data_IF_063575437173
#
_entry.id   IF_063575437173
#
_cell.length_a   1.000
_cell.length_b   1.000
_cell.length_c   1.000
_cell.angle_alpha   90.00
_cell.angle_beta   90.00
_cell.angle_gamma   90.00
#
_symmetry.space_group_name_H-M   'P 1'
#
loop_
_entity.id
_entity.type
_entity.pdbx_description
1 polymer ?
#
# COMPACT_ATOMS: atom_id res chain seq x y z
N UNK A 1 -10.61 -40.35 -23.17
CA UNK A 1 -9.67 -38.76 -22.71
C UNK A 1 -10.90 -37.86 -22.24
N UNK A 2 -11.19 -37.53 -21.39
CA UNK A 2 -12.35 -36.37 -20.82
C UNK A 2 -11.47 -35.26 -21.57
N UNK A 3 -11.60 -34.64 -22.64
CA UNK A 3 -10.99 -32.88 -22.05
C UNK A 3 -11.78 -32.30 -21.03
N UNK A 4 -11.11 -31.86 -20.04
CA UNK A 4 -11.80 -30.77 -19.05
C UNK A 4 -11.65 -29.72 -19.49
N UNK A 5 -12.73 -28.63 -20.18
CA UNK A 5 -12.23 -27.76 -20.00
C UNK A 5 -12.55 -26.66 -19.06
N UNK A 6 -11.28 -26.26 -18.97
CA UNK A 6 -11.18 -25.35 -18.10
C UNK A 6 -12.44 -24.09 -17.77
N UNK A 7 -13.35 -24.52 -16.66
CA UNK A 7 -14.72 -23.00 -16.79
C UNK A 7 -13.39 -22.27 -16.60
N UNK A 8 -13.82 -20.56 -17.63
CA UNK A 8 -12.98 -19.26 -17.36
C UNK A 8 -13.71 -18.33 -16.06
N UNK A 9 -14.81 -18.68 -15.47
CA UNK A 9 -15.49 -17.89 -14.28
C UNK A 9 -14.87 -17.86 -13.21
N UNK A 10 -13.71 -18.64 -12.96
CA UNK A 10 -13.14 -17.87 -12.00
C UNK A 10 -13.68 -18.05 -10.63
N UNK A 11 -14.81 -19.11 -10.47
CA UNK A 11 -15.28 -19.12 -8.99
C UNK A 11 -14.41 -20.44 -8.45
N UNK A 12 -13.87 -20.37 -7.36
CA UNK A 12 -13.44 -21.60 -6.68
C UNK A 12 -14.65 -22.05 -5.55
N UNK A 13 -15.14 -23.22 -5.78
CA UNK A 13 -15.62 -23.17 -3.97
C UNK A 13 -15.15 -23.72 -3.30
N UNK A 14 -15.23 -23.10 -2.10
CA UNK A 14 -14.98 -23.27 -0.83
C UNK A 14 -14.70 -24.48 -0.12
N UNK A 15 -16.25 -25.13 -0.63
CA UNK A 15 -16.00 -26.36 0.38
C UNK A 15 -15.48 -27.54 -0.68
N UNK A 16 -15.59 -27.31 -2.25
CA UNK A 16 -14.55 -28.54 -2.75
C UNK A 16 -13.59 -27.74 -3.68
N UNK A 17 -12.60 -27.16 -2.85
CA UNK A 17 -11.38 -26.32 -3.73
C UNK A 17 -10.69 -27.90 -5.24
N UNK A 18 -10.45 -27.17 -6.51
CA UNK A 18 -9.99 -27.96 -7.05
C UNK A 18 -8.74 -28.55 -6.48
N UNK A 19 -8.55 -29.73 -6.76
CA UNK A 19 -6.89 -30.25 -6.23
C UNK A 19 -5.70 -29.55 -7.08
N UNK A 20 -5.31 -28.88 -5.76
CA UNK A 20 -3.92 -28.37 -6.35
C UNK A 20 -3.57 -28.14 -7.09
N UNK A 21 -3.41 -27.03 -8.07
CA UNK A 21 -3.40 -26.30 -9.69
C UNK A 21 -2.92 -27.54 -10.13
N UNK A 22 -3.96 -27.83 -11.44
CA UNK A 22 -2.96 -28.65 -12.23
C UNK A 22 -1.45 -28.31 -12.46
N UNK A 23 -0.54 -28.90 -12.11
CA UNK A 23 0.77 -29.00 -12.82
C UNK A 23 0.52 -29.28 -14.54
N UNK A 24 0.61 -28.02 -15.14
CA UNK A 24 0.52 -28.04 -16.30
C UNK A 24 -0.41 -27.28 -16.91
N UNK A 25 -0.82 -25.80 -16.06
CA UNK A 25 -0.81 -24.71 -16.99
C UNK A 25 0.28 -24.33 -17.99
N UNK A 26 0.01 -25.05 -19.50
CA UNK A 26 0.61 -24.71 -20.23
C UNK A 26 0.55 -22.59 -20.69
N UNK A 27 1.69 -22.38 -20.09
CA UNK A 27 2.06 -20.86 -20.47
C UNK A 27 2.86 -20.55 -21.66
N UNK A 28 2.85 -21.19 -22.48
CA UNK A 28 3.38 -21.28 -23.94
C UNK A 28 2.93 -20.67 -24.49
N UNK A 29 1.77 -19.86 -24.51
CA UNK A 29 1.50 -18.73 -25.41
C UNK A 29 1.48 -17.31 -24.55
N UNK A 30 1.90 -17.19 -23.58
CA UNK A 30 2.17 -16.01 -22.78
C UNK A 30 3.81 -15.68 -23.13
N UNK A 31 3.96 -14.99 -23.72
CA UNK A 31 4.96 -14.25 -24.58
C UNK A 31 5.49 -13.39 -22.76
N UNK A 32 6.04 -14.40 -22.29
CA UNK A 32 6.64 -13.97 -20.81
C UNK A 32 8.22 -13.19 -20.90
N UNK A 33 8.01 -11.46 -21.35
CA UNK A 33 8.97 -10.91 -21.22
C UNK A 33 10.16 -11.05 -20.26
N UNK A 34 10.62 -11.62 -20.09
CA UNK A 34 11.77 -11.82 -18.38
C UNK A 34 11.93 -10.21 -18.97
N UNK A 35 11.70 -9.50 -17.79
CA UNK A 35 12.25 -8.17 -17.60
C UNK A 35 13.02 -7.94 -16.36
N UNK A 36 14.03 -8.28 -16.61
CA UNK A 36 15.32 -7.76 -15.11
C UNK A 36 15.87 -6.67 -15.12
N UNK A 37 15.68 -6.06 -13.62
CA UNK A 37 15.51 -4.47 -13.46
C UNK A 37 16.86 -5.01 -12.52
N UNK A 38 18.12 -3.91 -12.71
CA UNK A 38 19.00 -4.06 -11.45
C UNK A 38 18.90 -2.95 -11.18
N UNK A 39 19.01 -2.45 -9.45
CA UNK A 39 18.74 -0.96 -9.02
C UNK A 39 19.93 -0.74 -8.36
N UNK A 40 20.76 0.13 -7.92
CA UNK A 40 21.69 0.54 -6.71
C UNK A 40 20.85 2.10 -6.05
N UNK A 41 21.20 1.92 -5.26
CA UNK A 41 20.59 3.23 -4.05
C UNK A 41 21.21 3.85 -3.20
N UNK A 42 21.21 4.94 -2.86
CA UNK A 42 22.18 5.49 -1.99
C UNK A 42 21.01 6.50 -1.26
N UNK A 43 20.97 6.70 0.27
CA UNK A 43 20.18 7.18 1.39
C UNK A 43 20.62 7.93 1.80
N UNK A 44 20.42 8.84 2.13
CA UNK A 44 21.07 10.39 3.08
C UNK A 44 19.93 10.74 4.19
N UNK A 45 20.16 10.27 5.30
CA UNK A 45 18.52 10.92 6.39
C UNK A 45 19.22 11.62 7.22
N UNK A 46 18.76 12.90 8.01
CA UNK A 46 18.89 12.99 9.42
C UNK A 46 17.48 13.03 10.18
N UNK A 47 18.24 13.07 11.60
CA UNK A 47 16.55 13.46 12.08
C UNK A 47 17.06 14.16 13.86
N UNK A 48 16.98 15.78 13.55
CA UNK A 48 17.04 16.52 14.36
C UNK A 48 16.05 16.89 15.56
N UNK A 49 16.35 16.91 16.19
CA UNK A 49 15.75 17.11 17.59
C UNK A 49 16.10 18.51 18.08
N UNK A 50 15.25 19.59 18.37
CA UNK A 50 15.22 20.45 19.18
C UNK A 50 14.06 20.63 20.38
N UNK A 51 14.35 20.80 21.42
CA UNK A 51 13.36 20.77 22.65
C UNK A 51 11.62 19.79 22.51
N UNK A 52 10.94 20.31 21.92
CA UNK A 52 9.86 19.74 21.69
C UNK A 52 9.70 19.36 20.53
N UNK A 53 10.93 19.67 19.45
CA UNK A 53 10.45 19.22 18.19
C UNK A 53 11.37 18.78 17.57
N UNK A 54 11.04 18.13 16.79
CA UNK A 54 11.78 16.39 15.78
C UNK A 54 11.84 16.87 14.25
N UNK A 55 12.52 17.24 13.32
CA UNK A 55 12.69 17.53 12.68
C UNK A 55 13.51 15.71 11.58
N UNK A 56 12.64 15.67 10.99
CA UNK A 56 13.14 14.33 9.29
C UNK A 56 13.20 15.31 8.38
N UNK A 57 14.69 14.87 7.84
CA UNK A 57 15.13 15.25 6.02
C UNK A 57 15.70 14.27 5.33
N UNK A 58 15.53 13.67 4.78
CA UNK A 58 15.96 12.68 3.99
C UNK A 58 15.65 12.73 2.18
N UNK A 59 16.61 12.18 2.17
CA UNK A 59 16.73 12.04 0.06
C UNK A 59 17.27 10.78 -0.28
N UNK A 60 16.73 9.82 -1.14
CA UNK A 60 16.85 8.82 -1.54
C UNK A 60 17.31 8.83 -3.25
N UNK A 61 18.61 8.52 -3.83
CA UNK A 61 18.65 8.29 -5.33
C UNK A 61 18.66 7.29 -5.54
N UNK A 62 18.03 6.42 -6.47
CA UNK A 62 18.34 5.52 -6.99
C UNK A 62 18.43 5.41 -8.28
N UNK A 63 19.43 4.73 -9.00
CA UNK A 63 19.67 4.29 -10.50
C UNK A 63 19.26 2.76 -10.70
N UNK A 64 18.53 2.78 -12.08
CA UNK A 64 17.83 1.72 -12.35
C UNK A 64 18.49 1.45 -13.80
N UNK A 65 18.46 -0.55 -13.67
CA UNK A 65 19.16 -0.57 -15.08
C UNK A 65 17.74 -1.16 -15.47
N UNK A 66 17.92 -1.68 -16.48
CA UNK A 66 17.12 -2.47 -17.52
C UNK A 66 17.91 -3.65 -18.32
N UNK A 67 17.50 -4.94 -18.79
CA UNK A 67 18.70 -5.75 -19.49
C UNK A 67 18.51 -4.89 -21.24
N UNK A 68 17.63 -4.27 -21.46
CA UNK A 68 17.79 -3.57 -22.92
C UNK A 68 18.77 -2.21 -22.82
N UNK A 69 19.65 -2.14 -21.43
CA UNK A 69 20.63 -0.75 -21.38
C UNK A 69 19.10 0.29 -21.05
N UNK A 70 18.17 0.09 -20.68
CA UNK A 70 17.88 1.48 -20.77
C UNK A 70 17.84 1.92 -18.79
N UNK A 71 18.23 3.25 -18.67
CA UNK A 71 18.67 3.59 -17.15
C UNK A 71 17.53 4.71 -17.18
N UNK A 72 17.17 4.83 -15.68
CA UNK A 72 16.86 5.68 -15.36
C UNK A 72 17.06 5.89 -13.61
N UNK A 73 16.68 7.60 -13.60
CA UNK A 73 17.33 7.85 -12.12
C UNK A 73 16.59 8.53 -11.57
N UNK A 74 16.14 8.28 -10.36
CA UNK A 74 14.71 8.79 -9.10
C UNK A 74 15.19 9.53 -8.07
N UNK A 75 15.20 10.45 -7.78
CA UNK A 75 14.77 10.93 -6.40
C UNK A 75 13.59 11.09 -5.33
N UNK A 76 14.16 10.04 -4.30
CA UNK A 76 12.83 9.99 -3.79
C UNK A 76 12.81 10.73 -1.95
N UNK A 77 12.64 12.52 -2.10
CA UNK A 77 13.27 12.94 -0.63
C UNK A 77 12.28 12.76 0.32
N UNK A 78 12.09 13.46 1.25
CA UNK A 78 11.29 12.94 2.54
C UNK A 78 11.58 14.12 3.16
N UNK A 79 10.36 14.52 3.83
CA UNK A 79 10.71 15.64 5.35
C UNK A 79 9.36 15.10 6.09
N UNK A 80 9.80 15.63 7.40
CA UNK A 80 8.56 15.38 8.59
C UNK A 80 9.13 16.24 9.61
N UNK A 81 7.80 16.43 10.43
CA UNK A 81 8.25 17.40 11.30
C UNK A 81 6.94 16.91 12.90
N UNK A 82 7.88 16.67 14.12
CA UNK A 82 6.57 16.44 14.61
C UNK A 82 6.98 17.39 16.24
N UNK A 83 5.97 17.77 16.76
CA UNK A 83 5.69 18.42 17.98
C UNK A 83 5.56 17.70 18.57
N UNK A 84 5.93 17.54 20.24
CA UNK A 84 5.57 16.69 21.68
C UNK A 84 4.70 18.10 22.66
N UNK A 85 3.81 17.60 22.61
CA UNK A 85 3.26 18.49 24.09
C UNK A 85 3.16 17.47 25.41
N UNK A 86 4.36 17.55 25.96
CA UNK A 86 4.33 17.01 27.23
C UNK A 86 5.01 15.59 26.77
N UNK A 87 4.82 14.71 27.34
CA UNK A 87 4.93 12.89 26.98
C UNK A 87 4.08 12.36 26.01
N UNK A 88 2.78 12.72 26.30
CA UNK A 88 1.60 11.81 25.75
C UNK A 88 1.04 12.20 24.33
N UNK A 89 1.35 13.41 24.26
CA UNK A 89 0.71 14.52 22.94
C UNK A 89 1.82 14.06 22.00
N UNK A 90 1.72 13.82 20.49
CA UNK A 90 2.22 14.33 19.25
C UNK A 90 1.22 15.09 18.26
N UNK A 91 2.37 15.94 17.59
CA UNK A 91 1.40 16.39 16.51
C UNK A 91 2.63 16.24 15.44
N UNK A 92 1.98 15.41 14.00
CA UNK A 92 2.95 15.51 13.44
C UNK A 92 2.47 15.79 12.05
N UNK A 93 3.63 15.91 10.51
CA UNK A 93 3.39 16.00 9.16
C UNK A 93 4.42 15.72 8.63
N UNK A 94 4.03 14.85 7.76
CA UNK A 94 5.27 14.19 6.66
C UNK A 94 4.81 14.27 5.26
N UNK A 95 5.40 14.65 4.67
CA UNK A 95 5.97 15.01 3.08
C UNK A 95 6.73 13.71 2.42
N UNK A 96 6.68 12.82 1.55
CA UNK A 96 7.51 12.35 0.70
C UNK A 96 6.91 12.22 -0.73
N UNK A 97 7.95 12.05 -1.40
CA UNK A 97 7.91 11.36 -3.12
C UNK A 97 8.97 10.01 -3.08
N UNK A 98 8.50 9.05 -3.58
CA UNK A 98 8.69 8.10 -4.21
C UNK A 98 8.48 7.80 -5.85
N UNK A 99 9.50 7.38 -6.62
CA UNK A 99 9.58 7.15 -7.67
C UNK A 99 10.21 5.76 -8.23
N UNK A 100 9.78 5.21 -9.18
CA UNK A 100 10.02 3.90 -10.27
C UNK A 100 10.08 4.15 -11.50
N UNK A 101 11.12 3.54 -12.35
CA UNK A 101 10.66 3.58 -13.86
C UNK A 101 9.63 2.58 -14.06
N UNK A 102 9.07 2.93 -15.43
CA UNK A 102 8.51 2.51 -15.85
C UNK A 102 8.82 0.86 -16.95
N UNK A 103 9.96 0.50 -16.43
CA UNK A 103 10.49 -0.70 -17.35
C UNK A 103 9.30 -1.83 -17.38
N UNK A 104 9.77 -2.56 -18.57
CA UNK A 104 8.73 -4.06 -18.69
C UNK A 104 7.38 -3.54 -19.53
N UNK A 105 7.10 -2.08 -19.33
CA UNK A 105 5.86 -1.03 -20.20
C UNK A 105 6.23 -0.67 -21.51
N UNK A 106 5.86 -1.39 -23.11
CA UNK A 106 6.26 -0.64 -24.16
C UNK A 106 5.21 0.16 -24.59
N UNK A 107 5.72 1.18 -25.27
CA UNK A 107 5.22 2.12 -26.31
C UNK A 107 4.65 1.18 -27.16
N UNK A 108 4.02 2.47 -28.48
CA UNK A 108 3.50 2.12 -29.33
C UNK A 108 4.40 1.30 -30.39
N UNK A 109 5.74 2.06 -30.31
CA UNK A 109 6.54 1.58 -31.39
C UNK A 109 7.40 0.51 -30.68
N UNK A 110 6.77 -0.52 -29.75
CA UNK A 110 7.24 -1.43 -29.11
C UNK A 110 8.93 -0.79 -28.16
N UNK A 111 9.26 0.14 -28.53
CA UNK A 111 10.27 0.90 -27.41
C UNK A 111 9.87 0.46 -25.87
N UNK A 112 10.85 0.30 -24.72
CA UNK A 112 10.27 0.60 -23.26
C UNK A 112 10.51 1.79 -22.95
N UNK A 113 9.30 1.65 -21.89
CA UNK A 113 8.95 3.50 -21.25
C UNK A 113 10.08 3.44 -20.63
N UNK A 114 10.76 4.80 -20.95
CA UNK A 114 11.70 5.32 -19.65
C UNK A 114 11.94 6.17 -18.51
N UNK A 115 10.27 6.65 -19.09
CA UNK A 115 9.72 7.48 -17.56
C UNK A 115 9.53 6.66 -16.47
N UNK A 116 9.34 7.48 -15.11
CA UNK A 116 9.03 6.71 -13.84
C UNK A 116 7.98 7.27 -13.65
N UNK A 117 7.09 6.53 -13.45
CA UNK A 117 5.89 7.13 -11.96
C UNK A 117 6.44 7.92 -10.95
N UNK A 118 5.63 8.25 -10.00
CA UNK A 118 5.97 9.05 -9.57
C UNK A 118 4.81 9.01 -8.11
N UNK A 119 4.69 9.13 -7.01
CA UNK A 119 3.91 8.82 -5.91
C UNK A 119 4.51 10.03 -4.91
N UNK A 120 3.79 11.14 -4.74
CA UNK A 120 3.79 12.05 -3.66
C UNK A 120 3.29 12.10 -2.36
N UNK A 121 3.39 11.87 -1.41
CA UNK A 121 2.02 11.83 -0.33
C UNK A 121 2.13 12.48 1.01
N UNK A 122 1.64 13.21 1.24
CA UNK A 122 0.96 13.88 2.41
C UNK A 122 0.77 13.53 3.28
N UNK A 123 0.78 13.80 4.78
CA UNK A 123 0.34 13.10 5.77
C UNK A 123 0.29 14.08 7.45
N UNK A 124 -1.18 14.51 7.84
CA UNK A 124 -0.84 14.82 9.14
C UNK A 124 -2.02 14.03 10.40
N UNK A 125 -1.48 14.93 11.31
CA UNK A 125 -2.43 14.25 12.48
C UNK A 125 -1.51 14.23 13.61
N UNK A 126 -2.13 13.19 15.15
CA UNK A 126 -1.79 13.13 16.36
C UNK A 126 -1.74 11.89 16.47
N UNK A 127 -1.10 11.75 17.91
CA UNK A 127 -0.61 10.43 18.57
C UNK A 127 -0.94 10.88 19.73
N UNK A 128 -2.06 10.19 20.61
CA UNK A 128 -2.07 10.47 22.35
C UNK A 128 -1.48 9.31 22.83
N UNK A 129 -0.95 9.13 23.86
CA UNK A 129 -1.36 7.85 24.85
C UNK A 129 -2.20 8.53 26.57
N UNK A 130 -3.23 8.36 26.06
CA UNK A 130 -4.73 8.79 27.25
C UNK A 130 -3.77 8.16 28.59
N UNK A 131 -3.29 6.63 28.33
CA UNK A 131 -2.39 6.22 29.74
C UNK A 131 -1.64 5.57 29.14
N UNK A 132 -0.51 5.07 30.18
CA UNK A 132 0.35 4.57 29.95
C UNK A 132 0.36 2.97 29.04
N UNK A 133 1.28 2.53 28.09
CA UNK A 133 0.64 1.41 27.21
C UNK A 133 -0.45 1.99 25.91
N UNK A 134 -0.86 2.62 25.95
CA UNK A 134 -2.02 2.87 24.98
C UNK A 134 -2.16 4.17 24.16
N UNK A 135 -1.89 3.69 22.86
CA UNK A 135 -1.76 5.06 21.84
C UNK A 135 -3.30 5.31 21.69
N UNK A 136 -3.21 5.82 20.85
CA UNK A 136 -4.45 6.54 19.83
C UNK A 136 -4.03 7.32 18.98
N UNK A 137 -4.01 7.14 17.90
CA UNK A 137 -3.65 7.74 16.33
C UNK A 137 -4.89 8.12 15.51
N UNK A 138 -4.43 9.58 15.04
CA UNK A 138 -5.66 9.75 13.66
C UNK A 138 -4.82 10.72 13.02
N UNK A 139 -4.92 10.35 11.64
CA UNK A 139 -4.19 11.04 10.78
C UNK A 139 -5.16 11.07 9.17
N UNK A 140 -4.76 12.43 8.26
CA UNK A 140 -5.09 12.62 7.28
C UNK A 140 -4.39 12.18 6.22
N UNK A 141 -4.38 11.84 4.74
CA UNK A 141 -3.43 11.80 4.36
C UNK A 141 -3.91 12.04 2.61
N UNK A 142 -3.39 12.51 1.88
CA UNK A 142 -3.17 12.53 0.47
C UNK A 142 -2.62 12.01 -0.65
N UNK A 143 -2.49 11.12 -1.02
CA UNK A 143 -1.41 10.25 -2.05
C UNK A 143 -1.52 11.17 -3.38
N UNK A 144 -0.70 10.94 -4.38
CA UNK A 144 -1.00 11.65 -5.55
C UNK A 144 -0.08 10.56 -6.42
N UNK A 145 -0.66 10.05 -7.11
CA UNK A 145 0.50 8.96 -8.22
C UNK A 145 0.24 9.48 -9.81
N UNK A 146 1.67 9.64 -10.27
CA UNK A 146 1.34 10.28 -11.31
C UNK A 146 2.36 9.22 -12.67
N UNK A 147 2.41 9.43 -14.22
CA UNK A 147 3.23 8.77 -14.86
C UNK A 147 2.80 7.19 -14.82
N UNK A 148 1.65 6.88 -14.59
CA UNK A 148 1.32 5.22 -13.92
C UNK A 148 1.07 4.84 -15.76
N UNK A 149 1.28 3.73 -16.08
CA UNK A 149 1.53 3.10 -17.75
C UNK A 149 -0.27 3.07 -17.69
N UNK A 150 -0.75 3.28 -18.90
CA UNK A 150 -1.96 3.23 -19.18
C UNK A 150 -1.59 2.57 -20.65
N UNK A 151 -2.97 1.74 -20.99
CA UNK A 151 -3.20 1.09 -21.87
C UNK A 151 -3.53 1.65 -22.68
N UNK A 152 -2.76 1.50 -24.19
CA UNK A 152 -3.33 1.97 -25.71
C UNK A 152 -4.62 1.28 -26.06
N UNK A 153 -5.29 1.62 -26.55
CA UNK A 153 -7.01 1.37 -27.29
C UNK A 153 -6.67 0.97 -28.09
N UNK A 154 -7.14 -0.68 -28.56
CA UNK A 154 -6.78 -1.19 -29.88
C UNK A 154 -5.00 -1.63 -29.84
N UNK A 155 -4.55 -1.28 -29.11
CA UNK A 155 -2.89 -2.27 -28.75
C UNK A 155 -2.92 -3.34 -27.99
N UNK A 156 -2.49 -4.34 -28.36
CA UNK A 156 -2.13 -5.66 -27.17
C UNK A 156 -0.82 -5.09 -26.47
N UNK A 157 -0.63 -5.35 -25.56
CA UNK A 157 0.83 -4.94 -24.21
C UNK A 157 1.12 -3.47 -25.20
N UNK A 158 0.14 -2.79 -25.36
CA UNK A 158 1.71 -1.16 -25.79
C UNK A 158 0.62 -0.01 -24.26
N UNK A 159 1.93 1.03 -23.38
CA UNK A 159 1.37 1.72 -22.90
C UNK A 159 1.98 3.57 -23.44
N UNK A 160 1.22 4.16 -22.68
CA UNK A 160 1.86 5.54 -22.19
C UNK A 160 2.02 5.71 -20.97
N UNK A 161 2.78 6.53 -20.23
CA UNK A 161 3.35 7.30 -19.03
C UNK A 161 2.15 9.03 -18.87
N UNK A 162 0.88 8.14 -18.62
CA UNK A 162 -0.03 9.66 -18.52
C UNK A 162 -0.61 8.98 -17.33
N UNK A 163 -1.06 8.30 -16.88
CA UNK A 163 -1.83 7.82 -16.00
C UNK A 163 -1.63 8.37 -14.27
N UNK A 164 -2.58 8.84 -13.80
CA UNK A 164 -3.06 10.14 -12.69
C UNK A 164 -3.93 9.64 -11.73
N UNK A 165 -3.49 9.17 -10.53
CA UNK A 165 -4.54 8.63 -9.04
C UNK A 165 -4.52 9.28 -8.30
N UNK A 166 -5.62 9.53 -7.36
CA UNK A 166 -5.21 10.23 -5.72
C UNK A 166 -5.93 9.50 -5.29
N UNK A 167 -5.52 8.93 -3.99
CA UNK A 167 -6.21 8.42 -2.61
C UNK A 167 -5.77 9.70 -1.87
N UNK A 168 -7.06 9.86 -1.31
CA UNK A 168 -7.27 11.14 0.19
C UNK A 168 -8.06 9.77 1.08
N UNK A 169 -7.64 9.98 1.68
CA UNK A 169 -8.41 9.92 3.30
C UNK A 169 -7.99 9.67 5.15
N UNK A 170 -8.60 9.28 5.77
CA UNK A 170 -8.95 9.21 7.01
C UNK A 170 -7.76 7.61 7.69
N UNK A 171 -7.28 7.67 8.80
CA UNK A 171 -6.83 6.54 9.53
C UNK A 171 -6.95 6.71 11.13
N UNK A 172 -7.67 5.85 11.47
CA UNK A 172 -7.91 5.79 13.07
C UNK A 172 -7.11 4.90 12.82
N UNK A 173 -6.12 4.79 14.60
CA UNK A 173 -5.71 3.34 15.29
C UNK A 173 -5.89 3.45 16.61
N UNK A 174 -5.96 2.76 17.44
CA UNK A 174 -5.83 2.22 18.63
C UNK A 174 -4.81 1.19 18.96
N UNK A 175 -3.90 1.08 19.83
CA UNK A 175 -2.87 -0.04 20.00
C UNK A 175 -2.80 0.50 21.62
N UNK A 176 -2.71 -0.57 22.12
CA UNK A 176 -2.15 -1.17 23.49
C UNK A 176 -2.55 -1.86 24.54
N UNK A 177 -2.50 -2.18 26.14
CA UNK A 177 -2.59 -2.48 26.68
C UNK A 177 -3.69 -1.98 28.03
N UNK A 178 -5.31 -2.36 27.42
CA UNK A 178 -5.91 -1.82 28.25
C UNK A 178 -6.21 -2.11 29.84
N UNK A 179 -5.88 -2.98 29.68
CA UNK A 179 -5.63 -3.68 31.13
C UNK A 179 -4.72 -4.50 31.27
N UNK A 180 -4.35 -4.74 32.66
CA UNK A 180 -3.38 -5.99 32.80
C UNK A 180 -3.47 -7.17 31.90
N UNK A 181 -4.24 -7.40 31.94
CA UNK A 181 -4.87 -8.93 31.04
C UNK A 181 -5.75 -8.19 29.62
N UNK A 182 -5.68 -7.55 29.50
CA UNK A 182 -6.12 -7.09 27.86
C UNK A 182 -6.01 -6.15 26.99
N UNK A 183 -5.14 -6.50 26.08
CA UNK A 183 -4.59 -5.63 24.86
C UNK A 183 -6.00 -5.67 23.61
N UNK A 184 -5.47 -4.63 22.84
CA UNK A 184 -6.55 -4.11 21.57
C UNK A 184 -5.94 -3.46 20.58
N UNK A 185 -6.33 -3.74 19.56
CA UNK A 185 -5.65 -3.45 18.68
C UNK A 185 -6.86 -3.18 17.82
N UNK A 186 -7.16 -1.87 17.57
CA UNK A 186 -8.18 -1.46 16.07
C UNK A 186 -7.19 -0.65 14.97
N UNK A 187 -8.56 -0.55 13.99
CA UNK A 187 -7.70 0.46 12.90
C UNK A 187 -8.94 0.37 12.06
N UNK A 188 -8.65 1.59 11.75
CA UNK A 188 -9.87 1.90 10.70
C UNK A 188 -9.43 3.24 9.81
N UNK A 189 -9.81 2.64 8.17
CA UNK A 189 -9.28 3.67 7.18
C UNK A 189 -10.60 4.10 6.33
N UNK A 190 -11.10 5.26 6.20
CA UNK A 190 -11.36 5.87 4.96
C UNK A 190 -11.18 5.88 3.95
N UNK A 191 -11.01 5.56 2.88
CA UNK A 191 -10.00 5.98 1.25
C UNK A 191 -10.96 6.42 0.40
N UNK A 192 -10.67 7.64 -0.22
CA UNK A 192 -11.95 8.11 -1.40
C UNK A 192 -10.52 7.90 -2.27
N UNK A 193 -11.10 7.30 -3.53
CA UNK A 193 -9.90 7.35 -4.49
C UNK A 193 -10.68 7.75 -5.99
N UNK A 194 -9.53 8.18 -7.23
CA UNK A 194 -10.05 8.11 -7.95
C UNK A 194 -8.75 8.78 -9.43
N UNK A 195 -9.31 8.55 -10.38
CA UNK A 195 -8.55 8.94 -11.76
C UNK A 195 -8.38 10.25 -11.61
N UNK A 196 -7.57 10.96 -11.82
CA UNK A 196 -7.28 12.15 -11.98
C UNK A 196 -7.84 13.21 -13.08
N UNK A 197 -7.91 12.18 -14.57
CA UNK A 197 -7.93 12.29 -15.81
C UNK A 197 -9.42 12.09 -15.99
N UNK A 198 -9.97 10.91 -15.68
CA UNK A 198 -11.58 10.70 -16.24
C UNK A 198 -12.46 10.76 -14.72
N UNK A 199 -11.92 11.38 -13.80
CA UNK A 199 -12.92 11.57 -12.99
C UNK A 199 -13.65 10.26 -11.71
N UNK A 200 -12.96 9.24 -12.45
CA UNK A 200 -13.77 8.01 -12.03
C UNK A 200 -13.48 7.69 -10.73
N UNK A 201 -14.28 6.77 -10.08
CA UNK A 201 -13.19 6.37 -8.76
C UNK A 201 -12.48 4.82 -9.01
N UNK A 202 -11.62 5.20 -9.00
CA UNK A 202 -10.09 3.91 -8.85
C UNK A 202 -10.74 2.50 -8.38
N UNK A 203 -10.96 1.59 -9.01
CA UNK A 203 -11.44 0.02 -8.73
C UNK A 203 -10.96 -0.37 -7.70
N UNK A 204 -11.12 -1.52 -7.36
CA UNK A 204 -10.47 -2.44 -6.18
C UNK A 204 -10.16 -1.78 -4.84
N UNK A 205 -10.59 -0.24 -5.03
CA UNK A 205 -10.31 -0.17 -2.99
C UNK A 205 -11.53 0.10 -2.33
N UNK A 206 -11.73 -0.52 -1.43
CA UNK A 206 -12.68 -0.51 -0.17
C UNK A 206 -12.55 0.69 0.23
N UNK A 207 -13.75 1.65 0.20
CA UNK A 207 -13.65 3.05 0.67
C UNK A 207 -13.76 2.92 2.32
N UNK A 208 -14.38 2.02 2.98
CA UNK A 208 -14.16 1.94 4.24
C UNK A 208 -13.32 0.56 4.65
N UNK A 209 -12.33 0.28 5.55
CA UNK A 209 -11.61 -0.94 6.12
C UNK A 209 -12.07 -0.50 7.79
N UNK A 210 -12.65 -1.73 8.63
CA UNK A 210 -12.03 -2.05 9.42
C UNK A 210 -10.90 -3.26 9.94
N UNK A 211 -10.63 -3.31 11.20
CA UNK A 211 -9.82 -4.59 11.87
C UNK A 211 -9.59 -3.97 13.15
N UNK A 212 -10.26 -5.12 13.66
CA UNK A 212 -10.00 -5.12 15.31
C UNK A 212 -9.07 -6.47 15.60
N UNK A 213 -8.32 -6.98 16.77
CA UNK A 213 -7.94 -7.51 17.26
C UNK A 213 -7.90 -7.14 18.85
N UNK A 214 -8.62 -8.40 19.26
CA UNK A 214 -8.42 -8.41 20.65
C UNK A 214 -7.45 -9.51 21.62
N UNK A 215 -6.79 -9.62 22.30
CA UNK A 215 -5.95 -10.69 23.20
C UNK A 215 -6.78 -10.09 25.07
N UNK A 216 -7.29 -11.32 25.63
CA UNK A 216 -7.48 -11.50 26.96
C UNK A 216 -6.64 -12.45 27.55
N UNK A 217 -5.76 -12.19 28.61
CA UNK A 217 -4.79 -13.23 29.46
C UNK A 217 -5.97 -13.20 30.67
N UNK A 218 -6.38 -14.48 31.27
CA UNK A 218 -7.06 -15.04 32.08
C UNK A 218 -5.72 -15.80 33.22
N UNK A 219 -6.45 -14.87 34.16
CA UNK A 219 -5.25 -14.75 35.49
C UNK A 219 -6.20 -15.05 36.63
N UNK A 220 -5.56 -16.23 37.04
CA UNK A 220 -6.40 -17.41 38.32
C UNK A 220 -7.16 -18.41 37.83
N UNK A 221 -7.59 -19.08 38.84
CA UNK A 221 -8.32 -20.90 38.58
C UNK A 221 -7.57 -21.67 37.74
N UNK A 222 -8.15 -22.51 37.13
CA UNK A 222 -8.34 -23.71 36.75
C UNK A 222 -7.58 -22.96 35.34
N UNK A 223 -7.78 -21.98 34.64
CA UNK A 223 -7.22 -21.28 33.49
C UNK A 223 -6.20 -20.22 33.28
N UNK A 224 -5.48 -20.15 34.35
CA UNK A 224 -4.59 -19.47 34.85
C UNK A 224 -3.34 -19.15 33.84
N UNK A 225 -3.12 -18.02 32.94
CA UNK A 225 -2.05 -17.95 31.56
C UNK A 225 -2.79 -18.15 30.30
N UNK A 226 -3.69 -18.91 30.50
CA UNK A 226 -4.63 -19.01 29.16
C UNK A 226 -4.84 -17.46 28.62
N UNK A 227 -4.61 -17.43 27.29
CA UNK A 227 -4.86 -16.54 26.44
C UNK A 227 -5.99 -17.00 25.66
N UNK A 228 -6.94 -16.01 25.27
CA UNK A 228 -8.05 -15.98 24.19
C UNK A 228 -7.86 -14.63 23.40
N UNK A 229 -7.80 -14.99 22.36
CA UNK A 229 -7.89 -14.42 20.62
C UNK A 229 -8.92 -14.04 19.95
N UNK A 230 -9.38 -13.00 19.76
CA UNK A 230 -10.56 -12.53 19.17
C UNK A 230 -10.06 -11.27 18.03
N UNK A 231 -10.40 -12.20 16.16
CA UNK A 231 -9.88 -11.30 15.44
C UNK A 231 -11.10 -10.66 14.69
N UNK A 232 -11.45 -9.62 14.12
CA UNK A 232 -12.85 -9.10 13.13
C UNK A 232 -12.37 -8.16 12.13
N UNK A 233 -12.25 -8.57 10.99
CA UNK A 233 -12.26 -7.43 9.57
C UNK A 233 -13.13 -7.47 9.24
N UNK A 234 -13.55 -6.22 8.82
CA UNK A 234 -14.52 -6.35 7.48
C UNK A 234 -13.98 -5.18 6.69
N UNK A 235 -14.39 -4.90 5.16
CA UNK A 235 -14.60 -3.88 4.41
C UNK A 235 -15.49 -3.59 3.40
N UNK A 236 -15.51 -2.54 3.37
CA UNK A 236 -16.65 -2.02 2.19
C UNK A 236 -16.91 -3.00 0.69
N UNK A 237 -17.71 -3.42 0.10
CA UNK A 237 -17.40 -3.40 -1.25
C UNK A 237 -17.15 -2.43 -2.18
N UNK A 238 -16.29 -2.68 -3.12
CA UNK A 238 -15.47 -2.17 -4.12
C UNK A 238 -16.14 -2.72 -5.40
N UNK A 239 -15.57 -1.66 -6.29
CA UNK A 239 -15.89 -2.31 -8.23
C UNK A 239 -14.64 -2.93 -8.50
N UNK A 240 -14.96 -4.40 -8.97
CA UNK A 240 -13.57 -4.86 -9.60
C UNK A 240 -13.01 -4.03 -10.96
N UNK A 241 -14.09 -2.66 -11.87
CA UNK A 241 -13.59 -2.90 -13.39
C UNK A 241 -14.34 -1.01 -12.87
N UNK A 242 -12.95 -0.22 -13.63
CA UNK A 242 -14.13 1.50 -13.72
C UNK A 242 -14.89 1.28 -13.80
N UNK A 243 -16.33 2.65 -13.66
CA UNK A 243 -17.53 2.55 -13.81
C UNK A 243 -17.72 3.44 -14.81
N UNK A 244 -17.72 3.24 -16.07
CA UNK A 244 -18.42 4.39 -17.12
C UNK A 244 -19.38 4.80 -17.27
#
# INVERSE_FOLDING_TARGET
MTNATANTNGYFSLYNPPPFFPAGRDYSGANATDTVVQRAGVLLQDVLSYGQWRFLAGVRGDAHFSLDNNYAFAWSPRFGITRMFGERVALFANAARTSAPNFGYLDENGKELTDSWRTDQMEFGFRVSPVDKVWFSASWFDIIQNNTPVAIDGYTNRYYSDGSKRAEGVELSLNGEITKNWSSYLSYTYTRTKNRTSGEVYPTIAPNALALWQKYRIDGGLLNGTVLGLGYRCKDSYYATFRG
#
